data_IF_251019357432
#
_entry.id   IF_251019357432
#
_cell.length_a   1.000
_cell.length_b   1.000
_cell.length_c   1.000
_cell.angle_alpha   90.00
_cell.angle_beta   90.00
_cell.angle_gamma   90.00
#
_symmetry.space_group_name_H-M   'P 1'
#
loop_
_entity.id
_entity.type
_entity.pdbx_description
1 polymer ?
#
# COMPACT_ATOMS: atom_id res chain seq x y z
N UNK A 1 25.60 -22.71 -55.68
CA UNK A 1 24.93 -21.36 -54.78
C UNK A 1 24.88 -21.76 -53.19
N UNK A 2 25.89 -21.33 -52.45
CA UNK A 2 26.19 -21.39 -50.97
C UNK A 2 24.90 -20.86 -50.26
N UNK A 3 23.63 -21.36 -49.51
CA UNK A 3 22.73 -20.61 -49.00
C UNK A 3 23.88 -19.85 -47.70
N UNK A 4 24.33 -18.62 -47.35
CA UNK A 4 24.79 -17.85 -46.71
C UNK A 4 23.76 -17.99 -45.42
N UNK A 5 24.15 -17.97 -44.53
CA UNK A 5 23.12 -18.68 -43.27
C UNK A 5 22.22 -17.61 -42.24
N UNK A 6 21.34 -16.88 -43.09
CA UNK A 6 20.86 -15.49 -42.51
C UNK A 6 20.75 -15.62 -40.60
N UNK A 7 20.74 -16.99 -40.22
CA UNK A 7 20.97 -17.09 -38.73
C UNK A 7 21.67 -16.40 -38.16
N UNK A 8 23.03 -16.06 -38.41
CA UNK A 8 24.35 -15.35 -38.16
C UNK A 8 24.02 -13.74 -37.91
N UNK A 9 23.12 -13.39 -38.88
CA UNK A 9 22.64 -11.55 -39.05
C UNK A 9 21.79 -11.56 -37.83
N UNK A 10 21.05 -12.64 -37.44
CA UNK A 10 19.97 -12.56 -36.44
C UNK A 10 20.05 -12.36 -35.24
N UNK A 11 21.28 -13.65 -34.88
CA UNK A 11 22.40 -13.27 -33.63
C UNK A 11 22.94 -12.32 -33.34
N UNK A 12 23.46 -11.38 -34.27
CA UNK A 12 24.46 -10.32 -34.21
C UNK A 12 23.20 -8.96 -34.18
N UNK A 13 22.10 -9.23 -34.70
CA UNK A 13 21.61 -7.95 -34.23
C UNK A 13 20.63 -7.94 -32.87
N UNK A 14 20.47 -9.40 -32.33
CA UNK A 14 19.81 -9.59 -31.37
C UNK A 14 20.68 -9.39 -29.76
N UNK A 15 21.97 -10.04 -30.30
CA UNK A 15 22.91 -9.44 -29.26
C UNK A 15 23.20 -8.46 -29.49
N UNK A 16 23.19 -7.36 -30.37
CA UNK A 16 23.45 -5.95 -30.68
C UNK A 16 22.29 -5.00 -29.53
N UNK A 17 21.20 -5.26 -29.85
CA UNK A 17 19.94 -5.02 -29.05
C UNK A 17 20.15 -5.09 -27.47
N UNK A 18 20.59 -6.45 -27.17
CA UNK A 18 20.98 -6.60 -25.55
C UNK A 18 22.17 -5.61 -25.08
N UNK A 19 23.09 -6.02 -25.93
CA UNK A 19 24.78 -4.62 -25.54
C UNK A 19 23.93 -3.09 -25.49
N UNK A 20 23.45 -2.81 -26.55
CA UNK A 20 22.85 -1.74 -26.45
C UNK A 20 21.77 -1.53 -25.17
N UNK A 21 20.93 -1.91 -24.53
CA UNK A 21 20.37 -1.75 -23.62
C UNK A 21 20.76 -2.03 -22.05
N UNK A 22 22.27 -2.49 -22.39
CA UNK A 22 23.01 -2.85 -21.23
C UNK A 22 23.69 -1.56 -21.04
N UNK A 23 24.15 -1.07 -22.21
CA UNK A 23 25.71 0.25 -22.53
C UNK A 23 24.63 1.66 -22.68
N UNK A 24 23.55 1.26 -22.52
CA UNK A 24 22.82 2.67 -22.54
C UNK A 24 22.19 3.31 -21.39
N UNK A 25 22.68 2.14 -19.90
CA UNK A 25 23.02 3.15 -18.44
C UNK A 25 23.68 3.27 -17.93
N UNK A 26 24.72 3.89 -18.34
CA UNK A 26 25.66 4.67 -17.88
C UNK A 26 25.87 5.64 -16.70
N UNK A 27 24.77 5.99 -17.09
CA UNK A 27 24.03 6.84 -15.34
C UNK A 27 22.93 6.50 -14.63
N UNK A 28 22.53 5.06 -14.68
CA UNK A 28 21.73 4.70 -14.21
C UNK A 28 22.20 4.13 -12.53
N UNK A 29 23.54 3.88 -12.36
CA UNK A 29 24.26 3.17 -11.39
C UNK A 29 24.79 4.12 -9.97
N UNK A 30 24.06 5.37 -10.50
CA UNK A 30 23.84 6.40 -9.08
C UNK A 30 22.28 7.00 -8.65
N UNK A 31 21.55 5.68 -8.98
CA UNK A 31 20.34 5.96 -8.33
C UNK A 31 19.94 5.15 -7.58
N UNK A 32 19.72 5.97 -5.87
CA UNK A 32 19.52 4.97 -5.01
C UNK A 32 19.13 4.00 -5.13
N UNK A 33 18.94 3.04 -4.70
CA UNK A 33 18.17 1.37 -4.22
C UNK A 33 16.93 1.54 -3.85
N UNK A 34 15.60 1.05 -4.97
CA UNK A 34 14.59 1.53 -4.59
C UNK A 34 14.26 1.07 -3.10
N UNK A 35 13.40 1.89 -2.77
CA UNK A 35 12.69 1.77 -1.35
C UNK A 35 11.94 -0.02 -1.17
N UNK A 36 12.44 -0.36 -0.06
CA UNK A 36 11.27 -1.35 0.23
C UNK A 36 9.94 -1.06 0.31
N UNK A 37 9.28 -2.09 0.40
CA UNK A 37 7.39 -1.29 0.42
C UNK A 37 7.27 -0.63 1.99
N UNK A 38 7.72 -1.54 2.95
CA UNK A 38 7.42 -1.16 4.32
C UNK A 38 8.29 0.62 4.34
N UNK A 39 9.00 0.79 3.97
CA UNK A 39 9.66 2.22 4.03
C UNK A 39 9.15 3.09 2.83
N UNK A 40 8.46 2.63 1.88
CA UNK A 40 7.36 3.24 1.24
C UNK A 40 6.53 3.73 2.01
N UNK A 41 5.74 2.99 2.64
CA UNK A 41 4.08 3.16 3.50
C UNK A 41 4.99 3.88 5.05
N UNK A 42 6.16 3.31 5.52
CA UNK A 42 6.82 4.74 6.33
C UNK A 42 6.25 6.13 5.73
N UNK A 43 7.23 6.46 4.49
CA UNK A 43 7.20 7.43 4.06
C UNK A 43 5.81 8.55 3.92
N UNK A 44 4.56 7.90 3.61
CA UNK A 44 3.26 7.97 3.51
C UNK A 44 2.92 8.18 5.29
N UNK A 45 3.41 7.42 6.01
CA UNK A 45 2.91 8.35 7.60
C UNK A 45 4.00 9.27 7.47
N UNK A 46 5.25 9.47 7.78
CA UNK A 46 5.68 10.91 7.88
C UNK A 46 4.84 12.25 7.44
N UNK A 47 4.49 11.97 5.65
CA UNK A 47 3.56 13.21 4.90
C UNK A 47 2.49 13.48 6.30
N UNK A 48 1.84 12.10 6.72
CA UNK A 48 0.28 12.20 7.54
C UNK A 48 0.63 12.88 8.57
N UNK A 49 1.55 12.29 9.33
CA UNK A 49 2.35 13.50 10.69
C UNK A 49 2.45 14.84 10.44
N UNK A 50 3.24 15.48 9.21
CA UNK A 50 3.52 16.50 8.58
C UNK A 50 2.23 17.45 8.32
N UNK A 51 1.11 16.64 7.46
CA UNK A 51 0.19 17.55 7.55
C UNK A 51 -0.72 17.81 9.06
N UNK A 52 -0.67 16.44 9.80
CA UNK A 52 -1.42 16.78 11.15
C UNK A 52 -0.96 18.03 11.96
N UNK A 53 0.50 17.73 12.14
CA UNK A 53 1.17 19.38 12.66
C UNK A 53 1.30 20.47 12.18
N UNK A 54 0.72 20.41 10.98
CA UNK A 54 0.53 21.68 10.15
C UNK A 54 -1.26 22.07 10.41
N UNK A 55 -1.79 21.32 10.75
CA UNK A 55 -3.17 21.24 9.90
C UNK A 55 -3.97 21.60 11.92
N UNK A 56 -2.99 21.75 12.63
CA UNK A 56 -3.59 21.77 14.50
C UNK A 56 -4.11 23.10 14.60
N UNK A 57 -3.31 24.50 14.23
CA UNK A 57 -3.70 25.95 14.06
C UNK A 57 -5.45 26.16 13.37
N UNK A 58 -5.32 25.14 12.04
CA UNK A 58 -6.79 25.58 11.09
C UNK A 58 -7.24 24.18 11.05
N UNK A 59 -7.94 23.66 12.14
CA UNK A 59 -8.29 21.89 11.45
C UNK A 59 -9.13 21.45 10.13
N UNK A 60 -10.18 22.66 10.13
CA UNK A 60 -10.81 22.48 8.91
C UNK A 60 -10.22 22.35 7.80
N UNK A 61 -9.06 23.02 7.49
CA UNK A 61 -7.99 23.03 6.43
C UNK A 61 -7.31 22.15 6.41
N UNK A 62 -6.89 21.61 7.80
CA UNK A 62 -5.91 20.45 7.99
C UNK A 62 -6.62 19.02 7.55
N UNK A 63 -7.77 18.87 7.87
CA UNK A 63 -8.55 17.75 8.12
C UNK A 63 -8.85 17.44 6.54
N UNK A 64 -9.34 18.68 5.57
CA UNK A 64 -9.10 18.48 4.11
C UNK A 64 -8.30 18.07 3.37
N UNK A 65 -7.17 18.86 3.88
CA UNK A 65 -5.58 18.49 3.12
C UNK A 65 -5.01 16.52 3.82
N UNK A 66 -5.60 16.17 4.78
CA UNK A 66 -5.34 14.82 5.37
C UNK A 66 -6.40 13.91 4.36
N UNK A 67 -7.36 14.48 4.11
CA UNK A 67 -8.43 13.26 3.82
C UNK A 67 -7.86 13.31 2.04
N UNK A 68 -7.30 14.51 1.61
CA UNK A 68 -7.45 14.52 0.29
C UNK A 68 -6.04 13.65 -0.24
N UNK A 69 -5.04 14.14 0.64
CA UNK A 69 -3.76 13.22 0.81
C UNK A 69 -3.71 11.19 0.72
N UNK A 70 -4.85 10.93 1.50
CA UNK A 70 -5.13 9.72 1.90
C UNK A 70 -5.82 9.42 0.42
N UNK A 71 -6.66 9.72 0.19
CA UNK A 71 -7.42 9.89 -1.54
C UNK A 71 -6.59 9.71 -2.32
N UNK A 72 -5.47 10.61 -2.48
CA UNK A 72 -4.99 10.79 -3.68
C UNK A 72 -3.97 9.54 -3.36
N UNK A 73 -3.03 9.13 -2.29
CA UNK A 73 -2.23 8.07 -2.26
C UNK A 73 -2.89 6.72 -1.51
N UNK A 74 -4.13 7.05 -1.30
CA UNK A 74 -4.47 5.53 -0.99
C UNK A 74 -3.87 4.26 -1.68
N UNK A 75 -4.24 3.87 -2.92
CA UNK A 75 -3.62 3.17 -3.57
C UNK A 75 -2.64 2.45 -3.18
N UNK A 76 -1.56 3.34 -3.42
CA UNK A 76 -0.09 3.59 -3.10
C UNK A 76 0.25 2.97 -1.84
N UNK A 77 -0.20 3.32 -0.90
CA UNK A 77 -0.35 3.05 0.61
C UNK A 77 -0.75 1.63 0.69
N UNK A 78 -2.24 0.88 0.14
CA UNK A 78 -2.18 -0.33 0.13
C UNK A 78 -1.49 -1.05 -0.81
N UNK A 79 -1.12 -0.85 -1.95
CA UNK A 79 -0.13 -1.54 -2.57
C UNK A 79 1.42 -1.80 -1.26
N UNK A 80 1.83 -0.55 -0.87
CA UNK A 80 3.08 -0.92 -0.21
C UNK A 80 2.79 -1.74 0.80
N UNK A 81 1.51 -1.97 1.34
CA UNK A 81 1.31 -2.93 2.67
C UNK A 81 1.25 -3.83 2.45
N UNK A 82 0.86 -4.41 1.21
CA UNK A 82 0.49 -5.60 0.93
C UNK A 82 1.78 -6.35 0.43
N UNK A 83 2.49 -5.51 -0.57
CA UNK A 83 3.59 -5.78 -1.16
C UNK A 83 4.31 -6.28 0.33
N UNK A 84 4.18 -5.66 1.25
CA UNK A 84 4.82 -5.89 2.38
C UNK A 84 4.75 -7.09 2.96
N UNK A 85 3.10 -7.43 3.31
CA UNK A 85 2.79 -8.79 3.45
C UNK A 85 3.72 -9.91 2.60
N UNK A 86 3.26 -9.84 1.78
CA UNK A 86 3.67 -10.63 0.84
C UNK A 86 5.41 -10.50 0.74
N UNK A 87 6.35 -9.93 0.76
CA UNK A 87 7.64 -9.78 1.01
C UNK A 87 7.94 -10.79 2.52
N UNK A 88 7.25 -10.52 3.59
CA UNK A 88 7.53 -11.43 4.57
C UNK A 88 7.10 -12.98 4.50
N UNK A 89 5.46 -13.13 3.93
CA UNK A 89 5.03 -14.61 4.26
C UNK A 89 5.54 -15.28 3.18
N UNK A 90 6.71 -14.68 2.05
CA UNK A 90 7.54 -15.71 1.28
C UNK A 90 8.47 -16.06 1.62
N UNK A 91 8.99 -15.83 3.57
CA UNK A 91 10.04 -16.76 3.75
C UNK A 91 9.92 -17.66 4.18
N UNK A 92 10.46 -18.81 3.98
CA UNK A 92 9.95 -20.14 4.34
C UNK A 92 10.56 -20.46 5.78
N UNK A 93 12.04 -19.64 6.35
CA UNK A 93 12.04 -19.90 7.25
C UNK A 93 11.56 -19.09 8.49
N UNK A 94 11.32 -19.71 9.23
CA UNK A 94 10.43 -18.74 10.61
C UNK A 94 11.13 -18.03 11.20
N UNK A 95 12.65 -18.12 11.41
CA UNK A 95 13.41 -17.24 12.17
C UNK A 95 13.44 -15.74 11.46
N UNK A 96 14.07 -16.25 10.11
CA UNK A 96 14.44 -14.99 9.33
C UNK A 96 12.51 -14.57 8.70
N UNK A 97 11.75 -14.85 8.26
CA UNK A 97 10.12 -14.42 8.81
C UNK A 97 9.87 -13.54 9.70
N UNK A 98 10.69 -13.85 10.87
CA UNK A 98 9.98 -13.12 12.06
C UNK A 98 11.04 -11.88 11.89
N UNK A 99 12.17 -11.95 11.77
CA UNK A 99 13.15 -10.78 11.48
C UNK A 99 12.56 -9.73 10.63
N UNK A 100 12.40 -9.78 9.58
CA UNK A 100 11.91 -9.08 8.53
C UNK A 100 10.63 -8.75 9.23
N UNK A 101 9.73 -9.31 9.78
CA UNK A 101 8.08 -8.78 10.28
C UNK A 101 8.79 -7.83 11.28
N UNK A 102 9.69 -8.08 12.51
CA UNK A 102 9.89 -7.57 13.20
C UNK A 102 10.78 -6.20 12.76
N UNK A 103 11.38 -6.19 11.83
CA UNK A 103 12.25 -4.95 11.13
C UNK A 103 11.13 -4.07 10.14
N UNK A 104 10.00 -4.76 9.33
CA UNK A 104 9.05 -3.71 9.22
C UNK A 104 8.26 -3.28 10.30
N UNK A 105 8.07 -3.45 11.45
CA UNK A 105 7.01 -3.20 12.40
C UNK A 105 7.82 -2.40 12.79
N UNK A 106 8.80 -2.05 12.68
CA UNK A 106 9.99 -0.79 13.40
C UNK A 106 9.92 0.18 12.86
N UNK A 107 10.17 -0.30 11.32
CA UNK A 107 10.34 1.10 10.14
C UNK A 107 9.04 1.53 9.96
N UNK A 108 7.70 0.99 10.17
CA UNK A 108 6.25 1.51 10.23
C UNK A 108 5.94 2.14 11.62
N UNK A 109 6.17 1.36 12.76
CA UNK A 109 6.50 2.55 14.10
C UNK A 109 7.12 3.67 14.15
N UNK A 110 8.39 3.64 13.34
CA UNK A 110 9.02 4.84 14.35
C UNK A 110 8.19 6.16 13.31
N UNK A 111 7.84 6.71 12.38
CA UNK A 111 7.27 7.19 12.12
C UNK A 111 5.83 8.29 12.96
N UNK A 112 5.37 6.72 13.23
CA UNK A 112 4.31 7.54 14.20
C UNK A 112 4.44 7.26 15.58
N UNK A 113 5.24 6.97 16.36
CA UNK A 113 5.92 7.31 17.70
C UNK A 113 6.30 8.66 17.66
N UNK A 114 7.68 8.93 16.36
CA UNK A 114 7.67 10.58 16.56
C UNK A 114 6.87 11.74 16.49
N UNK A 115 5.63 11.26 15.87
CA UNK A 115 4.60 12.26 15.65
C UNK A 115 3.64 12.07 16.92
N UNK A 116 3.40 11.29 17.26
CA UNK A 116 2.32 10.47 18.32
C UNK A 116 1.48 12.00 18.95
N UNK A 117 2.48 12.63 19.84
CA UNK A 117 1.69 13.82 20.33
C UNK A 117 1.14 14.91 18.91
N UNK A 118 1.54 15.43 17.69
CA UNK A 118 1.22 15.84 17.43
C UNK A 118 -0.23 15.40 16.35
N UNK A 119 -0.43 14.15 16.18
CA UNK A 119 -1.53 13.27 16.38
C UNK A 119 -2.37 13.59 16.84
N UNK A 120 -2.38 13.81 18.30
CA UNK A 120 -3.06 13.27 19.12
C UNK A 120 -3.57 15.22 19.38
N UNK A 121 -3.29 16.25 19.24
CA UNK A 121 -2.84 16.91 19.19
C UNK A 121 -3.94 18.03 17.91
N UNK A 122 -3.78 17.12 16.62
CA UNK A 122 -4.10 17.51 15.31
C UNK A 122 -6.35 17.08 15.92
N UNK A 123 -6.24 16.03 15.85
CA UNK A 123 -7.34 14.84 16.20
C UNK A 123 -8.31 15.95 17.00
N UNK A 124 -7.41 16.17 18.12
CA UNK A 124 -8.13 16.80 19.41
C UNK A 124 -8.55 18.20 18.61
N UNK A 125 -7.80 19.00 17.87
CA UNK A 125 -8.55 20.36 17.15
C UNK A 125 -9.48 19.98 16.59
N UNK A 126 -9.62 18.94 15.43
CA UNK A 126 -10.62 18.78 14.69
C UNK A 126 -11.55 18.35 15.25
N UNK A 127 -11.79 17.78 16.52
CA UNK A 127 -13.18 17.24 17.45
C UNK A 127 -13.29 18.43 18.11
N UNK A 128 -12.69 19.51 18.29
CA UNK A 128 -13.49 20.62 18.73
C UNK A 128 -13.76 21.92 17.79
N UNK A 129 -13.47 21.77 16.61
CA UNK A 129 -14.07 22.13 15.39
C UNK A 129 -15.69 21.34 14.88
N UNK A 130 -16.03 22.36 15.18
CA UNK A 130 -17.53 21.62 14.58
C UNK A 130 -17.43 21.41 13.03
N UNK A 131 -16.74 22.30 11.71
CA UNK A 131 -17.00 22.03 10.73
C UNK A 131 -16.08 20.81 10.01
N UNK A 132 -14.83 21.01 10.36
CA UNK A 132 -14.01 19.96 11.04
C UNK A 132 -14.52 18.74 11.15
N UNK A 133 -15.09 18.16 12.43
CA UNK A 133 -16.10 17.26 12.44
C UNK A 133 -17.01 16.76 11.78
N UNK A 134 -17.74 17.99 11.22
CA UNK A 134 -18.13 17.94 10.11
C UNK A 134 -18.19 17.04 9.11
N UNK A 135 -16.96 17.74 8.42
CA UNK A 135 -16.03 17.32 7.34
C UNK A 135 -15.51 15.89 7.63
N UNK A 136 -15.15 15.26 8.73
CA UNK A 136 -15.04 14.04 9.12
C UNK A 136 -16.37 13.68 8.71
N UNK A 137 -16.97 13.22 9.27
CA UNK A 137 -18.09 12.62 9.62
C UNK A 137 -18.75 12.48 8.03
N UNK A 138 -19.00 13.40 7.24
CA UNK A 138 -19.22 13.57 5.49
C UNK A 138 -18.49 12.46 5.56
N UNK A 139 -17.15 12.86 4.89
CA UNK A 139 -16.33 11.26 4.55
C UNK A 139 -16.52 10.09 5.11
N UNK A 140 -16.72 10.47 6.07
CA UNK A 140 -16.68 9.02 6.36
C UNK A 140 -18.32 7.97 6.34
N UNK A 141 -19.23 8.96 6.08
CA UNK A 141 -20.61 8.28 5.96
C UNK A 141 -20.79 8.15 4.53
N UNK A 142 -19.80 9.06 3.33
CA UNK A 142 -19.58 8.21 2.05
C UNK A 142 -18.86 7.27 1.82
N UNK A 143 -17.43 7.14 2.56
CA UNK A 143 -16.80 5.81 2.72
C UNK A 143 -17.65 4.45 2.83
N UNK A 144 -18.30 4.76 3.90
CA UNK A 144 -19.54 3.61 4.27
C UNK A 144 -20.51 3.49 3.11
N UNK A 145 -21.05 4.07 2.90
CA UNK A 145 -21.84 4.23 1.33
C UNK A 145 -21.13 3.36 0.48
N UNK A 146 -20.57 3.83 -0.09
CA UNK A 146 -19.01 3.16 -0.95
C UNK A 146 -19.57 1.89 -0.96
N UNK A 147 -18.96 1.16 0.61
CA UNK A 147 -18.87 -0.22 0.76
C UNK A 147 -20.25 -0.90 0.89
N UNK A 148 -21.02 0.54 1.14
CA UNK A 148 -22.70 -0.53 1.42
C UNK A 148 -22.75 -0.92 -0.34
N UNK A 149 -22.82 -0.24 -1.15
CA UNK A 149 -22.48 -0.33 -2.63
C UNK A 149 -21.89 -1.71 -2.98
N UNK A 150 -20.60 -1.38 -2.79
CA UNK A 150 -19.58 -2.33 -3.05
C UNK A 150 -19.95 -3.51 -2.57
N UNK A 151 -20.45 -3.93 -1.67
CA UNK A 151 -20.36 -5.02 -0.78
C UNK A 151 -21.73 -5.60 -0.08
N UNK A 152 -22.81 -4.95 -0.46
CA UNK A 152 -23.97 -4.79 -0.24
C UNK A 152 -23.80 -4.75 1.26
N UNK A 153 -25.36 -4.27 1.63
CA UNK A 153 -25.69 -4.31 3.31
C UNK A 153 -24.92 -4.52 4.91
N UNK A 154 -24.65 -5.91 4.41
CA UNK A 154 -23.72 -6.18 5.24
C UNK A 154 -22.18 -6.14 5.29
N UNK A 155 -21.73 -4.93 4.28
CA UNK A 155 -20.50 -4.81 4.05
C UNK A 155 -19.77 -3.65 4.52
N UNK A 156 -21.15 -2.96 5.25
CA UNK A 156 -20.62 -2.07 6.31
C UNK A 156 -19.87 -2.68 7.56
N UNK A 157 -20.70 -3.92 8.34
CA UNK A 157 -19.99 -4.55 9.21
C UNK A 157 -18.81 -5.19 8.83
N UNK A 158 -17.72 -4.60 8.89
CA UNK A 158 -16.10 -5.34 8.61
C UNK A 158 -16.11 -6.61 10.20
N UNK A 159 -17.11 -7.06 10.07
CA UNK A 159 -16.87 -8.26 11.14
C UNK A 159 -16.05 -9.43 10.11
N UNK A 160 -14.62 -9.65 10.56
CA UNK A 160 -13.76 -10.84 9.76
C UNK A 160 -14.53 -12.32 10.01
N UNK A 161 -15.43 -12.63 10.85
CA UNK A 161 -15.97 -13.58 11.17
C UNK A 161 -17.42 -13.76 10.24
N UNK A 162 -18.13 -12.76 9.53
CA UNK A 162 -18.83 -12.42 8.73
C UNK A 162 -17.85 -12.80 7.14
N UNK A 163 -17.24 -12.43 6.53
CA UNK A 163 -16.23 -12.61 5.73
C UNK A 163 -16.26 -13.86 5.35
N UNK A 164 -15.86 -14.88 6.57
CA UNK A 164 -14.50 -15.91 6.54
C UNK A 164 -16.20 -17.00 6.07
N UNK A 165 -17.31 -16.48 6.99
CA UNK A 165 -18.75 -17.50 7.23
C UNK A 165 -19.56 -17.41 5.45
N UNK A 166 -18.82 -16.22 4.94
CA UNK A 166 -19.50 -16.49 3.29
C UNK A 166 -18.44 -16.82 2.71
N UNK A 167 -16.83 -16.90 2.40
CA UNK A 167 -16.32 -17.62 1.64
C UNK A 167 -16.64 -19.19 2.04
N UNK A 168 -16.71 -20.01 2.74
CA UNK A 168 -17.01 -21.13 2.89
C UNK A 168 -18.22 -21.44 2.54
N UNK A 169 -19.28 -20.51 1.55
CA UNK A 169 -20.44 -20.88 1.56
C UNK A 169 -20.19 -20.49 0.20
N UNK A 170 -19.11 -20.23 -0.43
CA UNK A 170 -19.06 -20.50 -1.75
C UNK A 170 -18.17 -21.06 -2.26
N UNK A 171 -17.56 -22.20 -1.67
CA UNK A 171 -16.86 -23.15 -1.56
C UNK A 171 -18.25 -24.50 -2.32
N UNK A 172 -17.59 -24.46 -3.51
CA UNK A 172 -18.31 -25.70 -4.33
C UNK A 172 -18.12 -26.52 -3.12
N UNK A 173 -19.24 -27.49 -2.91
CA UNK A 173 -19.24 -28.68 -1.94
C UNK A 173 -18.45 -29.99 -2.24
N UNK A 174 -17.91 -30.35 -1.71
CA UNK A 174 -16.82 -31.77 -2.20
C UNK A 174 -17.69 -32.69 -2.79
N UNK A 175 -17.08 -32.92 -4.07
CA UNK A 175 -18.10 -33.79 -4.73
C UNK A 175 -17.83 -35.26 -4.20
N UNK A 176 -18.90 -36.15 -3.59
CA UNK A 176 -18.65 -37.36 -3.14
C UNK A 176 -18.01 -38.28 -4.32
N UNK A 177 -17.01 -38.87 -4.30
CA UNK A 177 -16.52 -39.42 -4.57
C UNK A 177 -17.23 -41.21 -5.06
N UNK A 178 -17.67 -41.20 -6.09
CA UNK A 178 -18.04 -42.58 -6.69
C UNK A 178 -17.20 -43.58 -6.60
N UNK A 179 -17.43 -44.16 -5.10
CA UNK A 179 -16.68 -45.45 -5.17
C UNK A 179 -17.17 -46.26 -6.76
#
# INVERSE_FOLDING_TARGET
MPHRSRWKLVAAAVAGVLAARVAGCGGCADAPPPRQPDERLALHFTHLCELAREGTDEPRQGIVRWLRYHGDHGPDMASAFTETLVAIERIADDAAHDARARKARERLRAPLVACEDDLAAFFAAVADDRDASATVERATARLNRTLEILLGADGANLDPRALLRRLDRLAPAPTAGRR
#
